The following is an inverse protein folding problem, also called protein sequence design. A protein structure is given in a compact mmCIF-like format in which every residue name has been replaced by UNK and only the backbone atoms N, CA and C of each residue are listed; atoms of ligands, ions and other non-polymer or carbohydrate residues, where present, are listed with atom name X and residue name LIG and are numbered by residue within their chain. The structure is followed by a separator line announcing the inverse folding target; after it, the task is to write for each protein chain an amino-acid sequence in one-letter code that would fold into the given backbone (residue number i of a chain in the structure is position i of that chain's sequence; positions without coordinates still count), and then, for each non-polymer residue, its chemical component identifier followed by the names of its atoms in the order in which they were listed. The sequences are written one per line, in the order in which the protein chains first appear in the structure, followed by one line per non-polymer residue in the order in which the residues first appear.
data_IF_548406473271
#
_entry.id   IF_548406473271
#
_cell.length_a   1.000
_cell.length_b   1.000
_cell.length_c   1.000
_cell.angle_alpha   90.00
_cell.angle_beta   90.00
_cell.angle_gamma   90.00
#
_symmetry.space_group_name_H-M   'P 1'
#
loop_
_entity.id
_entity.type
_entity.pdbx_description
1 polymer ?
#
# COMPACT_ATOMS: atom_id res chain seq x y z
N UNK A 1 12.14 32.03 14.55
CA UNK A 1 13.44 31.07 15.32
C UNK A 1 12.97 29.44 14.86
N UNK A 2 14.03 28.90 14.99
CA UNK A 2 14.28 27.87 14.34
C UNK A 2 14.23 27.01 15.82
N UNK A 3 13.09 26.10 16.19
CA UNK A 3 13.12 25.32 17.45
C UNK A 3 14.82 24.12 17.86
N UNK A 4 14.45 24.45 19.10
CA UNK A 4 15.87 23.72 19.85
C UNK A 4 15.02 21.95 19.70
N UNK A 5 13.75 21.62 19.61
CA UNK A 5 13.80 20.00 19.98
C UNK A 5 12.67 20.18 18.69
N UNK A 6 13.12 19.08 17.51
CA UNK A 6 11.94 18.98 16.75
C UNK A 6 11.53 17.49 17.21
N UNK A 7 9.90 17.38 16.96
CA UNK A 7 9.45 16.39 16.96
C UNK A 7 8.83 15.76 15.60
N UNK A 8 9.28 14.60 15.34
CA UNK A 8 8.43 14.18 13.70
C UNK A 8 7.27 12.57 13.87
N UNK A 9 6.31 12.35 13.74
CA UNK A 9 5.43 11.57 14.04
C UNK A 9 5.31 10.96 12.23
N UNK A 10 5.99 10.31 12.27
CA UNK A 10 5.86 9.32 11.06
C UNK A 10 6.12 9.73 9.54
N UNK A 11 7.07 10.29 9.58
CA UNK A 11 7.62 11.39 8.63
C UNK A 11 7.77 11.12 6.98
N UNK A 12 8.29 9.44 7.19
CA UNK A 12 8.35 9.27 5.66
C UNK A 12 6.65 8.53 5.47
N UNK A 13 5.38 8.26 5.74
CA UNK A 13 4.32 7.47 5.81
C UNK A 13 4.30 7.44 4.20
N UNK A 14 4.67 8.96 3.58
CA UNK A 14 4.17 9.16 2.36
C UNK A 14 5.07 9.35 1.66
N UNK A 15 6.70 9.09 1.83
CA UNK A 15 7.57 9.33 0.58
C UNK A 15 8.22 8.51 0.20
N UNK A 16 8.41 9.14 -1.29
CA UNK A 16 9.32 7.82 -1.91
C UNK A 16 10.96 8.00 -1.27
N UNK A 17 11.61 6.60 -2.29
CA UNK A 17 13.11 6.62 -1.97
C UNK A 17 13.58 8.50 -1.98
N UNK A 18 13.62 9.01 -3.22
CA UNK A 18 14.12 10.29 -3.44
C UNK A 18 13.80 11.33 -2.13
N UNK A 19 12.54 11.53 -1.75
CA UNK A 19 12.09 12.27 -0.62
C UNK A 19 12.66 11.89 0.82
N UNK A 20 12.72 10.67 0.57
CA UNK A 20 13.78 10.32 2.36
C UNK A 20 14.60 10.41 2.33
N UNK A 21 15.86 10.86 0.81
CA UNK A 21 16.71 10.77 1.19
C UNK A 21 17.10 12.23 1.29
N UNK A 22 16.12 12.78 0.83
CA UNK A 22 16.21 14.66 1.29
C UNK A 22 16.02 14.80 2.84
N UNK A 23 15.34 14.30 2.96
CA UNK A 23 14.62 14.24 4.51
C UNK A 23 16.31 13.87 5.30
N UNK A 24 16.72 12.90 5.38
CA UNK A 24 17.89 12.37 5.79
C UNK A 24 19.12 13.61 5.89
N UNK A 25 18.78 14.03 4.51
CA UNK A 25 19.93 15.75 4.27
C UNK A 25 19.69 16.24 5.46
N UNK A 26 18.24 17.07 5.44
CA UNK A 26 17.64 18.23 6.10
C UNK A 26 18.00 17.67 7.83
N UNK A 27 17.68 16.31 8.40
CA UNK A 27 17.56 16.21 9.37
C UNK A 27 19.43 16.04 9.83
N UNK A 28 20.56 15.81 9.23
CA UNK A 28 21.87 16.15 9.35
C UNK A 28 22.17 16.95 9.23
N UNK A 29 21.23 18.14 9.03
CA UNK A 29 21.67 19.65 8.57
C UNK A 29 21.69 19.99 10.49
N UNK A 30 20.37 19.78 10.45
CA UNK A 30 20.03 20.07 11.63
C UNK A 30 20.11 19.55 13.14
N UNK A 31 20.90 18.33 13.05
CA UNK A 31 22.43 17.63 13.68
C UNK A 31 23.27 18.26 14.08
N UNK A 32 23.83 18.77 12.93
CA UNK A 32 25.23 19.41 13.10
C UNK A 32 25.17 20.91 13.61
N UNK A 33 23.61 21.46 13.51
CA UNK A 33 23.24 23.01 14.62
C UNK A 33 22.67 22.48 15.84
N UNK A 34 23.32 21.01 16.81
CA UNK A 34 23.26 20.78 17.76
C UNK A 34 21.58 20.77 18.43
N UNK A 35 20.33 20.59 17.25
CA UNK A 35 19.18 20.34 17.59
C UNK A 35 18.85 19.59 18.19
N UNK A 36 18.18 18.77 19.12
CA UNK A 36 17.50 17.49 19.89
C UNK A 36 16.53 17.14 18.69
N UNK A 37 16.63 16.37 17.91
CA UNK A 37 15.52 15.61 16.96
C UNK A 37 14.83 14.11 17.66
N UNK A 38 13.58 14.22 17.91
CA UNK A 38 12.91 12.69 18.10
C UNK A 38 12.11 12.58 16.56
N UNK A 39 12.17 11.17 16.90
CA UNK A 39 11.22 10.55 15.69
C UNK A 39 10.45 9.55 16.08
N UNK A 40 9.27 9.50 16.13
CA UNK A 40 8.38 8.11 15.78
C UNK A 40 7.98 7.70 14.56
N UNK A 41 8.83 6.41 14.47
CA UNK A 41 8.50 5.87 13.20
C UNK A 41 8.57 4.12 13.00
N UNK A 42 7.86 3.80 11.99
CA UNK A 42 7.90 2.16 11.43
C UNK A 42 8.46 1.85 11.04
N UNK A 43 9.32 2.18 10.27
CA UNK A 43 10.07 2.05 8.72
C UNK A 43 11.38 2.54 9.49
N UNK A 44 12.18 1.61 9.62
CA UNK A 44 13.40 1.82 10.79
C UNK A 44 14.53 2.00 9.35
N UNK A 45 15.01 1.36 8.47
CA UNK A 45 15.73 1.20 7.86
C UNK A 45 16.51 2.31 7.35
N UNK A 46 15.78 3.60 7.39
CA UNK A 46 16.30 5.16 6.65
C UNK A 46 16.90 6.08 8.13
N UNK A 47 16.99 5.26 9.26
CA UNK A 47 16.96 5.57 10.51
C UNK A 47 18.36 5.82 11.01
N UNK A 48 19.24 4.19 10.67
CA UNK A 48 20.05 3.41 11.07
C UNK A 48 21.45 4.40 11.46
N UNK A 49 21.80 5.07 10.22
CA UNK A 49 22.82 6.01 9.87
C UNK A 49 22.43 7.86 10.70
N UNK A 50 21.45 8.20 11.01
CA UNK A 50 21.30 9.26 11.12
C UNK A 50 20.88 9.18 13.19
N UNK A 51 20.17 8.34 13.33
CA UNK A 51 19.80 8.68 14.65
C UNK A 51 20.73 7.69 15.70
N UNK A 52 20.92 8.31 16.66
CA UNK A 52 22.31 7.59 17.91
C UNK A 52 21.55 6.68 18.73
N UNK A 53 20.47 7.04 19.52
CA UNK A 53 19.54 6.21 19.96
C UNK A 53 18.34 5.68 19.83
N UNK A 54 17.67 4.67 20.38
CA UNK A 54 16.23 3.89 19.70
C UNK A 54 15.52 3.86 21.02
N UNK A 55 14.60 4.10 21.03
CA UNK A 55 13.77 4.03 21.87
C UNK A 55 12.58 3.56 22.04
N UNK A 56 12.27 1.53 22.62
CA UNK A 56 11.18 1.32 22.35
C UNK A 56 9.86 1.22 22.98
N UNK A 57 8.84 1.63 22.55
CA UNK A 57 7.67 1.66 23.58
C UNK A 57 6.61 0.65 22.92
N UNK A 58 6.21 0.35 24.15
CA UNK A 58 5.05 -1.17 23.93
C UNK A 58 4.35 -0.74 25.20
N UNK A 59 2.78 -0.93 25.02
CA UNK A 59 1.79 -0.79 26.41
C UNK A 59 1.90 0.68 26.93
N UNK A 60 2.24 1.81 26.35
CA UNK A 60 2.63 3.11 27.01
C UNK A 60 3.65 3.21 28.03
N UNK A 61 4.40 1.94 28.02
CA UNK A 61 6.18 1.79 28.31
C UNK A 61 7.66 1.59 27.79
N UNK A 62 8.62 2.59 28.29
CA UNK A 62 9.70 1.76 27.62
C UNK A 62 9.77 0.54 27.50
N UNK A 63 10.23 -0.07 26.64
CA UNK A 63 10.47 -1.48 26.75
C UNK A 63 12.00 -1.41 26.68
N UNK A 64 12.59 -0.57 26.01
CA UNK A 64 13.83 -0.67 25.38
C UNK A 64 14.61 0.83 25.02
N UNK A 65 15.51 1.02 25.46
CA UNK A 65 16.30 2.28 25.25
C UNK A 65 17.96 1.90 25.18
N UNK A 66 18.41 2.17 24.07
CA UNK A 66 19.88 1.41 23.77
C UNK A 66 20.16 2.13 22.52
N UNK A 67 21.51 2.28 22.22
CA UNK A 67 22.18 3.30 21.22
C UNK A 67 22.19 2.69 20.07
N UNK A 68 21.31 3.00 18.90
CA UNK A 68 21.01 2.60 17.77
C UNK A 68 22.12 1.58 16.55
N UNK A 69 23.33 1.90 17.22
CA UNK A 69 24.10 0.69 16.41
C UNK A 69 23.75 -0.59 17.31
N UNK A 70 23.53 -0.60 18.39
CA UNK A 70 22.83 -1.86 19.41
C UNK A 70 21.62 -2.47 18.61
N UNK A 71 21.06 -1.57 18.43
CA UNK A 71 19.45 -2.04 17.50
C UNK A 71 19.62 -2.80 16.20
N UNK A 72 20.94 -2.14 15.34
CA UNK A 72 21.81 -2.67 13.73
C UNK A 72 22.00 -4.02 14.05
N UNK A 73 22.61 -4.40 15.15
CA UNK A 73 23.09 -5.74 14.97
C UNK A 73 22.06 -6.79 15.55
N UNK A 74 20.69 -6.69 15.59
CA UNK A 74 19.43 -7.55 15.79
C UNK A 74 19.25 -8.05 14.54
N UNK A 75 19.13 -9.60 14.87
CA UNK A 75 18.75 -10.14 13.56
C UNK A 75 17.17 -9.98 13.14
N UNK A 76 17.09 -10.14 12.20
CA UNK A 76 15.35 -9.94 11.64
C UNK A 76 14.52 -10.53 12.06
N UNK A 77 14.90 -12.08 12.81
CA UNK A 77 14.18 -12.81 13.98
C UNK A 77 13.96 -11.95 15.36
N UNK A 78 14.51 -11.39 15.80
CA UNK A 78 14.69 -10.82 16.24
C UNK A 78 13.57 -9.22 16.93
N UNK A 79 13.61 -8.89 15.59
CA UNK A 79 12.95 -7.75 14.95
C UNK A 79 11.66 -8.02 15.10
N UNK A 80 11.17 -9.55 14.71
CA UNK A 80 9.80 -9.48 14.42
C UNK A 80 9.36 -10.09 15.42
N UNK A 81 9.71 -10.65 16.33
CA UNK A 81 9.31 -10.98 17.61
C UNK A 81 9.17 -9.97 18.61
N UNK A 82 9.93 -8.81 18.37
CA UNK A 82 9.34 -7.34 18.96
C UNK A 82 8.62 -6.62 18.34
N UNK A 83 8.19 -6.80 17.05
CA UNK A 83 6.83 -6.27 16.20
C UNK A 83 7.60 -5.14 15.12
N UNK A 84 8.79 -5.31 15.53
CA UNK A 84 9.97 -4.10 14.32
C UNK A 84 10.03 -4.44 13.34
N UNK A 85 9.34 -3.67 12.22
CA UNK A 85 9.96 -3.57 10.88
C UNK A 85 11.82 -3.70 10.63
N UNK A 86 12.05 -4.26 9.55
CA UNK A 86 13.78 -4.41 9.19
C UNK A 86 14.17 -3.30 9.32
N UNK A 87 15.49 -3.06 10.03
CA UNK A 87 16.24 -1.82 10.03
C UNK A 87 17.73 -1.90 8.85
N UNK A 88 17.76 -3.47 8.48
CA UNK A 88 18.32 -3.25 7.24
C UNK A 88 17.92 -2.72 6.18
N UNK A 89 18.79 -1.87 4.92
CA UNK A 89 18.27 -1.39 4.04
C UNK A 89 18.39 -2.43 2.64
N UNK A 90 19.32 -3.53 2.80
CA UNK A 90 19.40 -3.65 1.86
C UNK A 90 18.36 -4.77 1.19
N UNK A 91 17.49 -5.12 1.51
CA UNK A 91 15.83 -4.90 0.62
C UNK A 91 15.97 -4.52 -0.32
N UNK A 92 16.57 -3.46 -0.69
CA UNK A 92 16.45 -2.36 -1.94
C UNK A 92 17.22 -3.41 -2.90
N UNK A 93 18.32 -4.20 -2.56
CA UNK A 93 19.27 -4.91 -3.64
C UNK A 93 18.39 -6.31 -3.87
N UNK A 94 17.52 -6.92 -2.88
CA UNK A 94 17.24 -8.46 -3.68
C UNK A 94 16.19 -8.71 -3.79
N UNK A 95 15.09 -7.60 -4.38
CA UNK A 95 13.97 -8.28 -5.19
C UNK A 95 14.06 -8.03 -6.81
N UNK A 96 15.03 -9.38 -7.06
CA UNK A 96 15.37 -9.98 -8.50
C UNK A 96 14.06 -9.72 -9.23
N UNK A 97 14.48 -8.91 -10.71
CA UNK A 97 12.99 -8.79 -11.27
C UNK A 97 13.23 -9.61 -12.50
N UNK A 98 12.55 -10.25 -12.84
CA UNK A 98 12.33 -10.88 -14.64
C UNK A 98 11.96 -10.19 -15.57
N UNK A 99 11.93 -9.91 -16.85
CA UNK A 99 10.83 -9.40 -17.27
C UNK A 99 9.70 -10.20 -17.93
N UNK A 100 8.79 -10.12 -17.48
CA UNK A 100 7.46 -10.75 -17.69
C UNK A 100 7.03 -10.58 -19.14
N UNK A 101 6.78 -11.75 -19.91
CA UNK A 101 6.11 -11.76 -21.51
C UNK A 101 4.85 -12.40 -21.09
N UNK A 102 4.01 -11.36 -21.54
CA UNK A 102 3.07 -12.30 -21.09
C UNK A 102 2.23 -13.27 -22.51
N UNK A 103 1.62 -14.64 -21.93
CA UNK A 103 1.64 -15.90 -22.81
C UNK A 103 0.52 -15.06 -23.79
N UNK A 104 0.59 -16.17 -24.96
CA UNK A 104 -0.37 -15.33 -26.54
C UNK A 104 -1.33 -14.58 -25.81
N UNK A 105 -1.61 -13.50 -26.86
CA UNK A 105 -2.75 -12.67 -26.82
C UNK A 105 -4.02 -13.07 -26.81
N UNK A 106 -4.07 -14.14 -26.26
CA UNK A 106 -5.45 -14.79 -26.89
C UNK A 106 -6.09 -16.09 -25.03
N UNK A 107 -5.09 -15.48 -24.13
CA UNK A 107 -4.87 -16.22 -22.87
C UNK A 107 -5.98 -15.66 -21.97
N UNK A 108 -7.11 -16.28 -20.98
CA UNK A 108 -8.05 -16.18 -20.17
C UNK A 108 -7.54 -15.48 -18.90
N UNK A 109 -6.48 -14.96 -18.69
CA UNK A 109 -5.70 -14.47 -17.53
C UNK A 109 -5.15 -13.41 -17.40
N UNK A 110 -5.50 -12.28 -18.28
CA UNK A 110 -5.11 -10.61 -18.43
C UNK A 110 -5.75 -9.87 -18.48
N UNK A 111 -5.42 -8.83 -17.90
CA UNK A 111 -6.22 -7.48 -18.02
C UNK A 111 -5.40 -6.87 -18.92
N UNK A 112 -5.92 -6.71 -20.27
CA UNK A 112 -5.06 -5.84 -21.25
C UNK A 112 -5.61 -4.54 -21.33
N UNK A 113 -4.93 -3.50 -21.13
CA UNK A 113 -5.00 -2.19 -21.59
C UNK A 113 -4.40 -1.37 -22.99
N UNK A 114 -5.34 -0.81 -23.72
CA UNK A 114 -4.96 -0.88 -24.89
C UNK A 114 -5.26 0.96 -24.86
N UNK A 115 -4.27 1.82 -25.64
CA UNK A 115 -4.35 3.03 -26.16
C UNK A 115 -4.92 4.32 -24.32
N UNK A 116 -4.32 4.33 -23.52
CA UNK A 116 -4.57 4.77 -22.45
C UNK A 116 -3.77 5.73 -22.36
N UNK A 117 -4.17 7.03 -22.71
CA UNK A 117 -3.67 8.57 -22.83
C UNK A 117 -5.11 9.34 -21.59
N UNK A 118 -3.95 9.62 -20.96
CA UNK A 118 -4.50 10.73 -19.64
C UNK A 118 -3.68 12.05 -20.00
N UNK A 119 -4.47 13.06 -20.09
CA UNK A 119 -3.53 14.44 -19.75
C UNK A 119 -4.72 15.26 -19.22
N UNK A 120 -4.23 16.38 -18.31
CA UNK A 120 -4.70 17.52 -17.42
C UNK A 120 -4.15 18.58 -18.34
N UNK A 121 -5.16 19.26 -18.89
CA UNK A 121 -5.41 20.27 -19.93
C UNK A 121 -4.39 20.02 -20.91
N UNK A 122 -2.92 20.84 -21.19
CA UNK A 122 -1.93 20.40 -21.92
C UNK A 122 -0.55 19.23 -21.63
N UNK A 123 -1.07 19.26 -20.07
CA UNK A 123 0.23 18.13 -20.21
C UNK A 123 -0.03 16.87 -19.39
N UNK A 124 0.61 15.84 -20.61
CA UNK A 124 -0.45 14.45 -20.92
C UNK A 124 0.89 13.65 -19.37
N UNK A 125 -0.21 12.73 -18.67
CA UNK A 125 0.48 12.05 -17.12
C UNK A 125 0.47 10.85 -17.68
N UNK A 126 -0.04 10.18 -18.37
CA UNK A 126 -0.37 8.73 -19.01
C UNK A 126 -0.07 8.69 -20.18
N UNK A 127 0.78 8.08 -20.93
CA UNK A 127 0.60 7.49 -22.27
C UNK A 127 1.05 5.61 -22.83
N UNK A 128 -0.11 4.66 -22.24
CA UNK A 128 0.31 3.70 -22.27
C UNK A 128 -0.32 3.02 -23.33
N UNK A 129 0.50 2.75 -23.94
CA UNK A 129 -0.38 2.09 -25.46
C UNK A 129 -0.31 0.54 -25.87
N UNK A 130 0.19 -0.07 -24.95
CA UNK A 130 -0.09 -1.73 -24.39
C UNK A 130 0.25 -1.66 -23.06
N UNK A 131 -0.93 -2.35 -22.34
CA UNK A 131 -0.25 -3.16 -21.12
C UNK A 131 -1.04 -4.44 -20.49
N UNK A 132 -0.52 -5.58 -20.58
CA UNK A 132 -1.06 -6.51 -19.65
C UNK A 132 -0.67 -7.04 -18.48
N UNK A 133 -1.40 -7.26 -17.79
CA UNK A 133 -1.58 -7.21 -16.58
C UNK A 133 -2.15 -8.70 -15.92
N UNK A 134 -1.19 -9.16 -15.21
CA UNK A 134 -1.78 -10.73 -14.88
C UNK A 134 -2.85 -10.57 -14.11
N UNK A 135 -3.53 -11.49 -14.19
CA UNK A 135 -5.35 -11.58 -13.35
C UNK A 135 -5.00 -12.82 -12.11
N UNK A 136 -5.55 -12.50 -11.10
CA UNK A 136 -5.42 -13.67 -9.83
C UNK A 136 -4.34 -13.34 -9.10
N UNK A 137 -3.45 -12.21 -8.97
CA UNK A 137 -2.49 -12.30 -8.67
C UNK A 137 -2.40 -10.67 -7.23
N UNK A 138 -0.94 -10.61 -6.68
CA UNK A 138 -0.59 -9.39 -5.78
C UNK A 138 0.01 -8.99 -6.69
N UNK A 139 -0.35 -7.42 -7.34
CA UNK A 139 0.53 -6.69 -7.94
C UNK A 139 0.85 -5.34 -7.28
N UNK A 140 2.12 -4.94 -7.05
CA UNK A 140 2.78 -4.24 -6.95
C UNK A 140 2.73 -2.98 -7.65
N UNK A 141 2.19 -1.89 -7.87
CA UNK A 141 2.07 -0.71 -8.75
C UNK A 141 3.38 0.39 -7.70
N UNK A 142 4.61 0.85 -8.79
CA UNK A 142 5.70 1.25 -8.14
C UNK A 142 5.76 3.26 -9.07
N UNK A 143 6.70 3.69 -8.47
CA UNK A 143 7.33 4.98 -9.64
C UNK A 143 7.24 5.89 -8.66
N UNK A 144 8.14 7.59 -8.77
CA UNK A 144 8.21 8.28 -8.05
C UNK A 144 6.80 9.11 -7.87
N UNK A 145 6.68 9.59 -6.87
CA UNK A 145 5.83 10.77 -6.75
C UNK A 145 5.56 11.50 -8.13
N UNK A 146 4.34 11.84 -8.36
CA UNK A 146 3.43 12.60 -9.75
C UNK A 146 4.02 11.53 -10.95
N UNK A 147 4.45 10.30 -10.73
CA UNK A 147 4.98 9.68 -11.85
C UNK A 147 3.23 9.10 -12.72
N UNK A 148 2.46 9.75 -12.31
CA UNK A 148 0.65 9.00 -12.38
C UNK A 148 0.26 7.99 -11.83
N UNK A 149 1.28 7.00 -10.90
CA UNK A 149 0.19 6.00 -10.50
C UNK A 149 -0.77 6.17 -9.88
N UNK A 150 -1.67 7.41 -9.35
CA UNK A 150 -2.82 7.50 -8.83
C UNK A 150 -4.32 7.63 -9.59
N UNK A 151 -3.38 8.05 -11.12
CA UNK A 151 -4.07 8.50 -12.00
C UNK A 151 -4.30 7.59 -13.15
N UNK A 152 -3.27 6.73 -12.89
CA UNK A 152 -3.40 5.13 -13.47
C UNK A 152 -4.88 4.44 -13.21
N UNK A 153 -4.82 4.07 -11.58
CA UNK A 153 -6.01 3.60 -11.09
C UNK A 153 -7.26 3.98 -11.27
N UNK A 154 -7.19 5.29 -11.68
CA UNK A 154 -8.33 6.29 -11.32
C UNK A 154 -9.08 5.91 -12.75
N UNK A 155 -7.80 5.62 -13.71
CA UNK A 155 -7.97 5.37 -15.68
C UNK A 155 -9.13 3.63 -15.63
N UNK A 156 -7.98 3.13 -14.69
CA UNK A 156 -8.59 1.84 -14.45
C UNK A 156 -10.01 1.42 -14.14
N UNK A 157 -9.96 2.39 -12.99
CA UNK A 157 -10.81 2.06 -12.09
C UNK A 157 -12.61 2.51 -13.12
N UNK A 158 -12.31 3.30 -14.09
CA UNK A 158 -13.60 4.18 -14.93
C UNK A 158 -13.66 5.23 -13.97
N UNK A 159 -13.24 5.89 -13.11
CA UNK A 159 -13.22 7.06 -12.46
C UNK A 159 -13.36 8.24 -12.37
N UNK A 160 -12.13 7.93 -13.54
CA UNK A 160 -11.54 9.38 -14.42
C UNK A 160 -12.48 9.45 -16.08
N UNK A 161 -13.24 10.89 -16.07
CA UNK A 161 -14.23 10.94 -17.27
C UNK A 161 -13.71 10.82 -18.35
N UNK A 162 -12.19 11.67 -18.33
CA UNK A 162 -12.11 12.46 -19.81
C UNK A 162 -10.33 11.51 -20.16
N UNK A 163 -10.23 10.27 -20.28
CA UNK A 163 -9.02 9.72 -20.20
C UNK A 163 -9.56 8.82 -22.18
N UNK A 164 -8.70 8.90 -22.63
CA UNK A 164 -8.77 7.47 -23.82
C UNK A 164 -7.60 6.49 -23.34
N UNK A 165 -8.76 5.19 -23.85
CA UNK A 165 -7.97 3.95 -23.81
C UNK A 165 -9.23 2.65 -23.72
N UNK A 166 -8.85 1.75 -23.71
CA UNK A 166 -9.88 0.12 -23.56
C UNK A 166 -9.15 -0.49 -22.80
N UNK A 167 -10.15 -1.75 -22.13
CA UNK A 167 -9.87 -2.58 -21.09
C UNK A 167 -10.35 -3.64 -21.70
N UNK A 168 -9.52 -4.29 -21.91
CA UNK A 168 -9.88 -5.89 -22.53
C UNK A 168 -9.81 -7.31 -21.27
N UNK A 169 -10.57 -7.63 -20.65
CA UNK A 169 -11.04 -8.48 -19.80
C UNK A 169 -11.63 -10.26 -20.47
N UNK A 170 -10.51 -11.29 -21.00
CA UNK A 170 -11.31 -12.06 -21.12
C UNK A 170 -11.59 -12.11 -22.96
N UNK A 171 -10.84 -11.60 -23.59
CA UNK A 171 -11.38 -10.92 -25.00
C UNK A 171 -12.64 -10.35 -25.04
N UNK A 172 -13.28 -9.99 -23.97
CA UNK A 172 -14.52 -8.55 -23.67
C UNK A 172 -14.16 -7.29 -23.29
N UNK A 173 -13.87 -6.30 -24.17
CA UNK A 173 -13.75 -4.83 -23.91
C UNK A 173 -15.20 -4.45 -23.12
N UNK A 174 -14.44 -3.64 -22.14
CA UNK A 174 -14.93 -3.08 -20.83
C UNK A 174 -15.14 -1.21 -20.94
N UNK A 175 -16.48 -1.03 -21.13
CA UNK A 175 -16.08 0.44 -20.88
C UNK A 175 -15.85 1.05 -19.47
N UNK A 176 -15.30 2.63 -19.26
CA UNK A 176 -15.05 3.43 -17.86
C UNK A 176 -16.34 2.79 -16.85
N UNK A 177 -17.36 2.62 -17.17
CA UNK A 177 -18.92 2.84 -16.67
C UNK A 177 -18.54 0.86 -16.13
N UNK A 178 -18.06 0.09 -16.61
CA UNK A 178 -18.58 -1.18 -16.43
C UNK A 178 -17.20 -1.37 -15.58
N UNK A 179 -16.06 -0.77 -15.74
CA UNK A 179 -14.79 -0.63 -14.77
C UNK A 179 -15.42 -1.07 -13.07
N UNK A 180 -15.91 0.28 -12.94
CA UNK A 180 -16.65 0.70 -12.08
C UNK A 180 -17.27 -0.42 -10.90
N UNK A 181 -18.28 -1.21 -11.87
CA UNK A 181 -18.38 -2.61 -11.26
C UNK A 181 -17.73 -3.89 -11.03
N UNK A 182 -16.35 -3.70 -11.67
CA UNK A 182 -15.28 -4.71 -11.50
C UNK A 182 -14.39 -4.60 -10.54
N UNK A 183 -14.25 -3.19 -10.30
CA UNK A 183 -12.99 -2.22 -9.73
C UNK A 183 -13.61 -1.71 -7.91
N UNK A 184 -12.90 -2.04 -6.76
CA UNK A 184 -13.30 -1.91 -5.83
C UNK A 184 -11.89 -1.04 -5.57
N UNK A 185 -11.78 0.55 -5.05
CA UNK A 185 -10.88 1.31 -4.82
C UNK A 185 -10.67 1.81 -3.31
N UNK A 186 -9.86 1.12 -2.60
CA UNK A 186 -9.68 2.10 -0.92
C UNK A 186 -8.03 3.01 -1.01
N UNK A 187 -8.94 4.04 -0.66
CA UNK A 187 -7.92 5.29 -0.64
C UNK A 187 -7.23 5.32 0.08
N UNK A 188 -5.58 5.82 -0.02
CA UNK A 188 -4.91 6.29 0.78
C UNK A 188 -5.44 7.13 1.99
N UNK A 189 -6.19 7.99 1.62
CA UNK A 189 -7.02 8.75 3.34
C UNK A 189 -8.62 7.93 3.34
N UNK A 190 -8.17 6.60 4.17
CA UNK A 190 -9.56 6.00 4.14
C UNK A 190 -10.82 6.43 4.92
N UNK A 191 -10.08 7.83 5.46
CA UNK A 191 -11.49 8.91 5.96
C UNK A 191 -12.62 9.38 5.10
N UNK A 192 -12.30 9.01 3.93
CA UNK A 192 -13.14 9.36 3.09
C UNK A 192 -14.19 8.43 2.79
N UNK A 193 -14.12 7.15 3.05
CA UNK A 193 -15.07 6.20 2.85
C UNK A 193 -15.55 5.36 4.17
N UNK A 194 -15.11 6.31 4.96
CA UNK A 194 -15.68 5.41 6.48
C UNK A 194 -16.98 6.77 7.13
N UNK A 195 -18.15 6.95 6.29
CA UNK A 195 -18.84 8.16 6.49
C UNK A 195 -19.89 7.48 6.98
N UNK A 196 -20.23 5.94 7.66
CA UNK A 196 -21.43 5.33 8.24
C UNK A 196 -21.46 5.27 9.61
N UNK A 197 -22.90 5.21 10.16
CA UNK A 197 -22.48 5.73 11.86
C UNK A 197 -21.98 4.76 12.70
N UNK A 198 -21.81 3.14 11.99
CA UNK A 198 -21.30 1.89 13.13
C UNK A 198 -20.10 1.54 11.92
N UNK A 199 -18.80 0.77 12.52
CA UNK A 199 -17.82 0.22 11.76
C UNK A 199 -18.64 -1.15 11.02
N UNK A 200 -19.62 -1.21 10.99
CA UNK A 200 -20.31 -2.72 10.76
C UNK A 200 -21.13 -2.05 9.69
N UNK A 201 -21.78 -1.18 9.48
CA UNK A 201 -22.10 -0.16 8.29
C UNK A 201 -21.45 -0.20 7.31
N UNK A 202 -20.48 0.39 7.33
CA UNK A 202 -19.37 0.46 6.70
C UNK A 202 -18.89 -1.07 6.10
N UNK A 203 -18.53 -2.19 6.57
CA UNK A 203 -18.14 -3.02 6.16
C UNK A 203 -19.13 -3.59 5.22
N UNK A 204 -20.37 -3.65 5.37
CA UNK A 204 -21.23 -4.12 5.14
C UNK A 204 -21.75 -3.58 3.41
N UNK A 205 -21.29 -1.81 3.82
CA UNK A 205 -21.69 -1.26 2.59
C UNK A 205 -21.24 -1.82 1.43
N UNK A 206 -22.14 -1.72 0.34
CA UNK A 206 -21.65 -2.36 -1.01
C UNK A 206 -21.58 -3.84 -1.30
N UNK A 207 -21.94 -4.51 -0.04
CA UNK A 207 -22.09 -5.90 -0.27
C UNK A 207 -24.03 -6.02 -1.07
N UNK A 208 -23.74 -6.91 -1.81
CA UNK A 208 -24.76 -7.26 -2.07
C UNK A 208 -25.98 -8.19 -1.46
N UNK A 209 -25.06 -9.29 -0.76
CA UNK A 209 -25.55 -10.15 0.24
C UNK A 209 -25.36 -10.07 1.60
N UNK A 210 -25.56 -9.95 2.74
CA UNK A 210 -25.08 -9.51 4.05
C UNK A 210 -25.30 -11.24 4.70
N UNK A 211 -24.44 -12.03 4.64
CA UNK A 211 -24.60 -13.09 5.27
C UNK A 211 -23.51 -12.61 6.59
N UNK A 212 -24.33 -12.32 7.91
CA UNK A 212 -24.08 -11.97 9.23
C UNK A 212 -23.16 -12.91 10.00
N UNK A 213 -22.85 -14.02 9.83
CA UNK A 213 -22.02 -15.08 10.07
C UNK A 213 -20.83 -14.70 9.47
N UNK A 214 -20.71 -14.64 8.13
CA UNK A 214 -19.18 -14.21 7.23
C UNK A 214 -18.87 -12.82 7.42
N UNK A 215 -19.48 -11.89 7.84
CA UNK A 215 -19.55 -10.53 8.04
C UNK A 215 -19.09 -10.22 9.52
N UNK A 216 -19.09 -11.67 10.49
CA UNK A 216 -18.62 -11.63 11.92
C UNK A 216 -17.10 -12.05 11.66
N UNK A 217 -17.29 -13.80 11.03
CA UNK A 217 -16.04 -13.93 10.92
C UNK A 217 -15.14 -13.30 10.66
N UNK A 218 -15.33 -12.45 9.60
CA UNK A 218 -14.11 -11.51 8.60
C UNK A 218 -13.94 -10.51 9.77
N UNK A 219 -14.61 -9.85 10.16
CA UNK A 219 -13.94 -9.00 11.99
C UNK A 219 -13.60 -9.17 12.43
N UNK A 220 -13.98 -10.63 13.17
CA UNK A 220 -13.09 -11.16 14.38
C UNK A 220 -11.26 -11.63 13.81
N UNK A 221 -11.47 -11.66 12.26
CA UNK A 221 -10.11 -12.28 11.47
C UNK A 221 -9.51 -11.25 11.70
N UNK A 222 -10.21 -9.89 11.85
CA UNK A 222 -9.47 -8.51 11.51
C UNK A 222 -9.17 -7.47 12.71
N UNK A 223 -9.97 -8.08 14.19
CA UNK A 223 -10.11 -7.63 15.48
C UNK A 223 -10.68 -6.56 14.96
N UNK A 224 -11.83 -6.80 14.54
CA UNK A 224 -13.03 -5.28 14.69
C UNK A 224 -14.04 -5.55 15.00
N UNK A 225 -14.31 -6.88 15.66
CA UNK A 225 -15.90 -7.78 16.80
C UNK A 225 -16.13 -6.79 17.47
N UNK A 226 -15.33 -6.10 18.18
CA UNK A 226 -15.57 -5.36 19.62
C UNK A 226 -15.74 -3.81 18.99
N UNK A 227 -15.31 -3.65 17.87
CA UNK A 227 -15.35 -2.10 17.62
C UNK A 227 -16.66 -1.98 16.90
N UNK A 228 -17.58 -2.84 15.97
CA UNK A 228 -18.74 -3.54 15.78
C UNK A 228 -19.94 -2.19 15.48
N UNK A 229 -20.14 -1.88 16.48
CA UNK A 229 -20.93 -0.49 16.79
C UNK A 229 -20.60 0.58 16.90
N UNK A 230 -19.02 0.55 16.87
CA UNK A 230 -18.63 2.52 17.37
C UNK A 230 -18.55 3.10 15.78
N UNK A 231 -18.49 4.56 16.07
CA UNK A 231 -18.42 5.15 14.91
C UNK A 231 -16.95 5.54 14.24
N UNK A 232 -16.87 4.68 12.93
CA UNK A 232 -15.25 4.60 12.81
C UNK A 232 -14.59 5.74 12.87
N UNK A 233 -14.86 7.28 12.45
CA UNK A 233 -14.15 8.22 13.12
C UNK A 233 -13.78 7.92 14.27
N UNK A 234 -14.33 7.41 15.10
CA UNK A 234 -13.36 6.81 16.75
C UNK A 234 -12.26 5.49 16.70
N UNK A 235 -12.17 5.21 15.32
CA UNK A 235 -11.04 4.35 15.70
C UNK A 235 -9.32 4.50 15.37
N UNK A 236 -8.58 4.36 15.72
CA UNK A 236 -7.04 4.04 14.89
C UNK A 236 -6.79 4.43 13.75
N UNK A 237 -6.05 4.86 13.20
CA UNK A 237 -5.35 4.67 12.38
C UNK A 237 -5.40 3.29 11.57
N UNK A 238 -4.67 2.59 11.80
CA UNK A 238 -4.67 1.41 11.58
C UNK A 238 -5.83 0.30 12.23
N UNK A 239 -6.78 0.62 12.45
CA UNK A 239 -7.67 0.15 12.62
C UNK A 239 -8.78 0.54 11.84
N UNK A 240 -9.16 1.67 10.99
CA UNK A 240 -9.97 2.47 10.10
C UNK A 240 -8.82 1.46 8.88
N UNK A 241 -7.73 1.88 8.74
CA UNK A 241 -7.50 0.70 7.64
C UNK A 241 -7.94 -0.86 7.82
N UNK A 242 -7.63 -1.55 8.32
CA UNK A 242 -8.97 -2.58 8.45
C UNK A 242 -10.11 -2.51 8.23
N UNK A 243 -10.99 -1.83 8.49
CA UNK A 243 -12.20 -1.52 7.94
C UNK A 243 -12.64 -1.34 6.50
N UNK A 244 -11.58 -0.50 6.01
CA UNK A 244 -11.40 -0.03 4.73
C UNK A 244 -11.49 -1.38 4.02
N UNK A 245 -10.20 -2.27 4.30
CA UNK A 245 -10.10 -3.85 3.47
C UNK A 245 -11.40 -4.40 3.85
N UNK A 246 -11.64 -4.69 5.24
CA UNK A 246 -12.71 -5.33 4.87
C UNK A 246 -14.28 -5.55 4.70
N UNK A 247 -14.17 -3.96 4.15
CA UNK A 247 -15.12 -3.50 3.25
C UNK A 247 -15.22 -4.07 1.84
N UNK A 248 -13.85 -3.96 1.56
CA UNK A 248 -13.11 -4.05 -0.14
C UNK A 248 -13.46 -5.94 -0.03
N UNK A 249 -13.44 -6.66 0.94
CA UNK A 249 -13.49 -8.29 0.80
C UNK A 249 -15.16 -8.43 0.71
N UNK A 250 -15.86 -7.62 0.79
CA UNK A 250 -17.24 -7.82 0.83
C UNK A 250 -18.20 -7.30 -0.10
N UNK A 251 -17.35 -6.64 -0.82
CA UNK A 251 -17.87 -5.51 -1.91
C UNK A 251 -18.00 -6.59 -3.29
N UNK A 252 -17.58 -7.92 -3.49
CA UNK A 252 -17.39 -8.95 -4.13
C UNK A 252 -17.25 -8.68 -5.30
N UNK A 253 -16.43 -7.54 -5.60
CA UNK A 253 -15.40 -7.02 -7.07
C UNK A 253 -14.42 -7.94 -7.30
N UNK A 254 -13.90 -8.01 -8.59
CA UNK A 254 -12.81 -9.18 -9.22
C UNK A 254 -11.82 -8.13 -8.86
N UNK A 255 -11.66 -6.86 -9.16
CA UNK A 255 -10.15 -6.40 -8.76
C UNK A 255 -10.19 -5.25 -8.14
N UNK A 256 -9.34 -5.48 -6.47
CA UNK A 256 -9.45 -4.68 -5.70
C UNK A 256 -8.15 -4.11 -5.66
N UNK A 257 -7.91 -3.31 -5.51
CA UNK A 257 -7.23 -1.62 -5.94
C UNK A 257 -6.61 -0.79 -4.44
N UNK A 258 -5.37 -0.91 -3.43
CA UNK A 258 -4.99 -0.13 -2.33
C UNK A 258 -4.27 0.75 -2.38
N UNK A 259 -4.17 2.21 -2.28
CA UNK A 259 -3.13 3.09 -2.00
C UNK A 259 -2.78 3.55 -0.99
N UNK A 260 -1.74 2.76 -0.86
CA UNK A 260 -0.63 2.83 0.41
C UNK A 260 -1.23 2.35 1.46
N UNK A 261 -1.64 0.68 1.43
CA UNK A 261 -2.42 0.48 2.49
C UNK A 261 -1.60 0.06 3.94
N UNK A 262 -0.43 -0.03 3.87
CA UNK A 262 0.04 0.04 4.92
C UNK A 262 1.40 1.33 5.79
N UNK A 263 0.34 2.43 5.21
CA UNK A 263 1.12 3.67 5.93
C UNK A 263 0.50 3.78 7.42
N UNK A 264 1.78 4.20 8.42
CA UNK A 264 1.64 4.21 9.60
C UNK A 264 1.48 2.70 10.19
N UNK A 265 1.60 1.66 9.30
CA UNK A 265 1.25 0.15 10.36
C UNK A 265 2.62 -0.29 10.86
N UNK A 266 2.48 -0.80 11.79
CA UNK A 266 3.64 -1.43 12.75
C UNK A 266 3.89 -3.15 11.98
N UNK A 267 4.79 -3.44 12.05
CA UNK A 267 4.94 -5.20 11.83
C UNK A 267 4.17 -5.69 11.41
N UNK A 268 3.40 -6.32 12.67
CA UNK A 268 2.23 -7.23 13.23
C UNK A 268 1.45 -7.17 12.29
N UNK A 269 0.69 -5.81 11.98
CA UNK A 269 -0.45 -5.37 10.87
C UNK A 269 0.25 -5.48 9.62
N UNK A 270 1.08 -4.74 9.29
CA UNK A 270 1.65 -5.14 8.09
C UNK A 270 1.71 -6.66 7.35
N UNK A 271 2.24 -7.54 7.85
CA UNK A 271 2.06 -9.12 8.13
C UNK A 271 0.78 -9.25 7.76
N UNK A 272 -0.24 -8.88 8.64
CA UNK A 272 -1.87 -9.53 8.96
C UNK A 272 -2.26 -9.04 7.35
N UNK A 273 -2.12 -7.79 6.80
CA UNK A 273 -2.24 -7.07 5.63
C UNK A 273 -1.97 -7.85 4.75
N UNK A 274 -0.90 -8.08 4.62
CA UNK A 274 -0.19 -8.45 3.65
C UNK A 274 -0.98 -10.57 3.64
N UNK A 275 -0.82 -10.67 4.39
CA UNK A 275 -1.96 -12.60 4.47
C UNK A 275 -2.91 -12.42 3.60
N UNK A 276 -4.11 -10.88 4.46
CA UNK A 276 -5.13 -11.11 3.63
C UNK A 276 -5.24 -11.01 2.01
N UNK A 277 -3.84 -10.03 1.81
CA UNK A 277 -3.73 -9.82 0.30
C UNK A 277 -3.53 -11.10 -0.74
N UNK A 278 -2.90 -11.89 -0.04
CA UNK A 278 -2.61 -13.71 -0.57
C UNK A 278 -4.01 -14.29 -0.55
N UNK A 279 -4.86 -14.03 0.73
CA UNK A 279 -5.90 -15.06 0.79
C UNK A 279 -6.83 -14.16 -0.32
N UNK A 280 -7.08 -13.05 -0.82
CA UNK A 280 -7.94 -12.38 -1.65
C UNK A 280 -7.25 -12.88 -3.04
N UNK A 281 -5.95 -13.00 -3.36
CA UNK A 281 -5.79 -13.55 -4.65
C UNK A 281 -6.07 -15.48 -4.79
N UNK A 282 -5.77 -16.42 -3.32
CA UNK A 282 -6.18 -17.48 -3.28
C UNK A 282 -7.85 -17.54 -3.55
N UNK A 283 -8.59 -16.65 -3.61
CA UNK A 283 -10.39 -16.85 -3.79
C UNK A 283 -10.09 -15.99 -5.29
N UNK A 284 -9.20 -16.01 -5.67
CA UNK A 284 -9.38 -15.42 -7.61
C UNK A 284 -9.86 -14.20 -7.89
N UNK A 285 -9.04 -13.21 -6.72
CA UNK A 285 -9.48 -11.22 -6.53
C UNK A 285 -8.20 -11.31 -7.47
N UNK A 286 -7.89 -9.93 -8.20
CA UNK A 286 -6.74 -9.30 -8.51
C UNK A 286 -6.60 -8.47 -8.04
N UNK A 287 -5.38 -8.32 -6.90
CA UNK A 287 -4.60 -7.28 -6.20
C UNK A 287 -4.17 -6.33 -6.70
N UNK A 288 -4.33 -5.40 -6.60
CA UNK A 288 -3.37 -4.05 -6.91
C UNK A 288 -2.97 -3.45 -6.11
N UNK A 289 -1.75 -2.74 -5.43
CA UNK A 289 -1.21 -2.12 -4.69
C UNK A 289 -0.36 -0.88 -4.92
N UNK A 290 -0.70 0.12 -4.68
CA UNK A 290 0.44 1.00 -4.84
C UNK A 290 1.08 1.42 -3.47
N UNK A 291 2.21 1.27 -3.32
CA UNK A 291 3.04 1.28 -2.63
C UNK A 291 4.33 1.17 -2.37
N UNK A 292 5.22 2.24 -1.76
CA UNK A 292 6.61 2.46 -1.07
C UNK A 292 7.26 1.68 -0.18
N UNK A 293 6.24 0.52 0.41
CA UNK A 293 6.69 -0.33 1.51
C UNK A 293 7.37 -1.49 0.71
N UNK A 294 8.74 -1.65 0.58
CA UNK A 294 9.41 -2.97 0.17
C UNK A 294 9.12 -4.18 0.84
N UNK A 295 8.68 -4.10 2.49
CA UNK A 295 8.56 -5.54 3.31
C UNK A 295 7.42 -6.16 2.99
N UNK A 296 6.28 -4.99 2.53
CA UNK A 296 4.99 -5.90 1.99
C UNK A 296 5.07 -6.10 0.58
N UNK A 297 5.83 -5.57 -0.17
CA UNK A 297 5.92 -6.25 -1.46
C UNK A 297 6.52 -7.33 -1.69
N UNK A 298 7.48 -7.34 -0.58
CA UNK A 298 8.25 -8.99 -0.68
C UNK A 298 7.72 -9.88 0.03
N UNK A 299 6.44 -9.71 1.27
CA UNK A 299 6.04 -10.54 1.53
C UNK A 299 4.96 -10.85 0.72
N UNK A 300 3.97 -9.98 0.12
CA UNK A 300 2.76 -10.78 -0.74
C UNK A 300 2.85 -10.09 -2.60
N UNK A 301 3.54 -9.69 -3.02
CA UNK A 301 3.44 -9.41 -4.37
C UNK A 301 4.22 -10.35 -4.80
N UNK A 302 3.68 -10.72 -6.47
CA UNK A 302 4.15 -11.70 -7.43
C UNK A 302 4.52 -10.66 -8.52
N UNK A 303 4.09 -9.41 -8.67
CA UNK A 303 4.09 -8.76 -10.09
C UNK A 303 4.60 -7.37 -9.91
N UNK A 304 4.93 -6.59 -10.02
CA UNK A 304 5.16 -5.01 -10.02
C UNK A 304 4.78 -4.58 -11.92
N UNK A 305 3.71 -3.48 -11.36
CA UNK A 305 3.41 -2.68 -12.69
C UNK A 305 4.41 -1.11 -12.12
N UNK A 306 5.59 -0.83 -13.02
CA UNK A 306 6.30 -0.01 -13.06
C UNK A 306 5.72 1.02 -13.29
N UNK A 307 5.99 2.61 -13.16
CA UNK A 307 5.22 3.82 -13.56
C UNK A 307 6.14 5.07 -13.24
N UNK A 308 6.57 5.32 -14.80
CA UNK A 308 7.87 5.85 -15.07
C UNK A 308 7.66 7.12 -16.47
N UNK A 309 7.51 8.52 -16.08
CA UNK A 309 7.33 8.88 -17.43
C UNK A 309 5.71 8.91 -17.89
N UNK A 310 4.66 8.67 -17.04
CA UNK A 310 3.25 8.61 -18.18
C UNK A 310 3.65 7.01 -18.73
N UNK A 311 4.84 6.44 -18.79
CA UNK A 311 4.63 4.77 -19.41
C UNK A 311 4.66 4.17 -18.29
N UNK A 312 4.00 2.73 -18.77
CA UNK A 312 3.91 1.86 -17.57
C UNK A 312 4.81 -0.12 -17.87
N UNK A 313 5.30 -0.79 -17.44
CA UNK A 313 6.08 -1.89 -17.51
C UNK A 313 5.64 -3.05 -17.00
N UNK A 314 5.48 -4.02 -16.75
CA UNK A 314 4.96 -5.24 -16.10
C UNK A 314 6.11 -5.92 -15.84
N UNK A 315 6.35 -6.11 -14.44
CA UNK A 315 7.97 -7.07 -14.17
C UNK A 315 7.31 -8.26 -13.35
N UNK A 316 7.93 -9.16 -13.28
CA UNK A 316 7.68 -10.58 -12.47
C UNK A 316 8.75 -10.33 -10.89
N UNK A 317 8.39 -10.46 -10.21
CA UNK A 317 9.36 -10.98 -8.68
C UNK A 317 9.75 -12.65 -8.54
N UNK A 318 10.79 -12.61 -8.58
CA UNK A 318 11.75 -14.05 -8.86
C UNK A 318 10.70 -14.18 -7.16
N UNK A 319 10.66 -15.77 -6.88
CA UNK A 319 10.63 -16.32 -5.66
C UNK A 319 11.55 -16.26 -5.33
N UNK A 320 12.05 -15.53 -3.52
CA UNK A 320 13.16 -16.63 -3.48
C UNK A 320 12.99 -17.62 -2.39
#
# INVERSE_FOLDING_TARGET
MLPDIIVLDEPTSNLDAESIELLKRILALWKKQNKTIIIAEHRLYWLKDICDRAVYLSDGKIQMDIPMRELTDYSEQKMEKLGLRSINADFQSQINKSDWSPPSQNEPDTITLKDYVFAYDVKTILDIRNLQIPRNEVIAITGQNGAGKSTFIRCLCGLQKKFKGRTVINSKEYKPKEMLKLCYLVMQDVNHQLFCETVEDVIVLGSGDTDELKVQELMEKLGLWEFKNRHPMSLSGGQKQRVAIASSMLAGKEILIFDEPTSGLDYRHMIQTAELFIRLKESGKSVLIITHDRELIRKCCTFEIHIAQGKAEVNKYESN
#
